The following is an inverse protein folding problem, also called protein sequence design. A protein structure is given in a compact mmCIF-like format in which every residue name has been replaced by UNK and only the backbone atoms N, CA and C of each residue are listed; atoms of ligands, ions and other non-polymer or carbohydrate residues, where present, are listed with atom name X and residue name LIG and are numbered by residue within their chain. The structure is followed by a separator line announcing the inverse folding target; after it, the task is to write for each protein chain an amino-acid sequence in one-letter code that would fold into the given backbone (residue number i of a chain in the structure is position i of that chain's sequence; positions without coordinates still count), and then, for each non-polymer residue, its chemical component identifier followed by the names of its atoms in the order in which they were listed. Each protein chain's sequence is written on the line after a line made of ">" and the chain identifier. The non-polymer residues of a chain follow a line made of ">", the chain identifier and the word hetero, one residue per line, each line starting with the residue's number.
data_IF_678801008654
#
_entry.id   IF_678801008654
#
_cell.length_a   1.000
_cell.length_b   1.000
_cell.length_c   1.000
_cell.angle_alpha   90.00
_cell.angle_beta   90.00
_cell.angle_gamma   90.00
#
_symmetry.space_group_name_H-M   'P 1'
#
loop_
_entity.id
_entity.type
_entity.pdbx_description
1 polymer ?
#
# COMPACT_ATOMS: atom_id res chain seq x y z
N UNK A 1 8.39 -11.54 -40.37
CA UNK A 1 7.40 -10.44 -39.87
C UNK A 1 5.71 -11.05 -39.16
N UNK A 2 5.50 -12.34 -39.86
CA UNK A 2 4.12 -12.87 -39.12
C UNK A 2 4.17 -12.58 -37.42
N UNK A 3 5.20 -13.51 -37.05
CA UNK A 3 5.35 -13.76 -35.47
C UNK A 3 5.14 -12.01 -34.80
N UNK A 4 5.52 -11.71 -35.45
CA UNK A 4 5.70 -9.53 -34.67
C UNK A 4 3.52 -9.21 -34.55
N UNK A 5 3.02 -9.83 -35.63
CA UNK A 5 1.62 -9.71 -35.96
C UNK A 5 1.14 -10.00 -34.73
N UNK A 6 1.15 -11.36 -34.24
CA UNK A 6 0.60 -12.63 -33.48
C UNK A 6 0.66 -11.70 -32.01
N UNK A 7 2.39 -11.55 -31.90
CA UNK A 7 2.74 -11.21 -30.73
C UNK A 7 1.86 -9.74 -30.38
N UNK A 8 1.93 -8.90 -31.10
CA UNK A 8 1.20 -7.61 -31.38
C UNK A 8 -0.49 -7.72 -30.45
N UNK A 9 -1.13 -8.78 -31.25
CA UNK A 9 -2.11 -9.14 -31.16
C UNK A 9 -2.75 -10.00 -29.68
N UNK A 10 -2.08 -10.56 -29.60
CA UNK A 10 -1.81 -10.86 -27.86
C UNK A 10 -1.49 -9.97 -27.02
N UNK A 11 -0.61 -9.17 -27.24
CA UNK A 11 -0.39 -7.76 -26.36
C UNK A 11 -1.63 -7.11 -25.86
N UNK A 12 -2.60 -6.84 -27.25
CA UNK A 12 -3.60 -6.18 -27.05
C UNK A 12 -4.80 -6.69 -26.29
N UNK A 13 -4.73 -8.11 -26.46
CA UNK A 13 -5.94 -8.67 -25.73
C UNK A 13 -5.94 -8.71 -24.40
N UNK A 14 -4.43 -9.41 -23.85
CA UNK A 14 -4.07 -8.89 -22.22
C UNK A 14 -4.12 -7.56 -22.01
N UNK A 15 -3.51 -6.90 -22.57
CA UNK A 15 -3.67 -5.25 -22.03
C UNK A 15 -4.94 -5.03 -21.89
N UNK A 16 -6.38 -5.04 -22.77
CA UNK A 16 -7.50 -5.21 -22.56
C UNK A 16 -8.15 -6.21 -21.23
N UNK A 17 -8.03 -7.44 -21.20
CA UNK A 17 -7.83 -8.32 -20.01
C UNK A 17 -7.84 -7.50 -18.94
N UNK A 18 -6.08 -7.14 -18.60
CA UNK A 18 -5.70 -6.26 -17.31
C UNK A 18 -6.75 -4.76 -17.11
N UNK A 19 -7.07 -4.12 -18.18
CA UNK A 19 -7.93 -3.12 -17.53
C UNK A 19 -9.07 -3.24 -17.57
N UNK A 20 -10.10 -4.35 -17.93
CA UNK A 20 -11.33 -4.36 -17.35
C UNK A 20 -10.83 -5.28 -16.06
N UNK A 21 -9.98 -5.95 -15.71
CA UNK A 21 -9.75 -6.71 -14.37
C UNK A 21 -9.51 -5.43 -13.00
N UNK A 22 -8.80 -4.21 -13.72
CA UNK A 22 -8.41 -3.30 -12.86
C UNK A 22 -9.64 -2.09 -12.64
N UNK A 23 -10.35 -2.01 -13.77
CA UNK A 23 -11.94 -1.26 -13.50
C UNK A 23 -12.55 -2.03 -13.02
N UNK A 24 -13.03 -3.41 -12.61
CA UNK A 24 -13.60 -4.04 -11.55
C UNK A 24 -12.67 -4.14 -10.30
N UNK A 25 -12.14 -4.35 -10.00
CA UNK A 25 -11.03 -4.34 -8.61
C UNK A 25 -10.85 -2.47 -7.80
N UNK A 26 -11.25 -1.34 -8.76
CA UNK A 26 -11.53 -0.12 -8.67
C UNK A 26 -13.09 0.01 -8.39
N UNK A 27 -14.05 -0.75 -8.81
CA UNK A 27 -15.39 -0.63 -8.47
C UNK A 27 -15.83 -1.44 -7.19
N UNK A 28 -14.83 -2.82 -7.05
CA UNK A 28 -14.87 -2.96 -5.56
C UNK A 28 -14.04 -1.80 -4.42
N UNK A 29 -13.40 -1.20 -4.65
CA UNK A 29 -12.57 -1.02 -3.57
C UNK A 29 -13.27 -0.27 -3.29
N UNK A 30 -14.22 1.03 -4.13
CA UNK A 30 -14.52 2.18 -4.42
C UNK A 30 -15.93 1.64 -3.26
N UNK A 31 -16.90 0.59 -3.66
CA UNK A 31 -17.66 -0.29 -2.50
C UNK A 31 -17.48 0.00 -1.15
N UNK A 32 -15.96 -0.64 -1.14
CA UNK A 32 -15.31 -1.31 0.75
C UNK A 32 -15.51 0.18 1.16
N UNK A 33 -14.92 1.01 0.50
CA UNK A 33 -14.77 2.73 1.13
C UNK A 33 -16.16 2.84 1.19
N UNK A 34 -16.74 2.79 0.53
CA UNK A 34 -18.42 3.45 1.28
C UNK A 34 -18.76 2.66 2.41
N UNK A 35 -18.45 1.25 2.53
CA UNK A 35 -19.41 0.45 3.60
C UNK A 35 -18.40 1.12 4.69
N UNK A 36 -16.88 1.34 4.81
CA UNK A 36 -16.07 2.10 5.79
C UNK A 36 -16.61 3.35 6.30
N UNK A 37 -17.45 4.02 5.07
CA UNK A 37 -18.02 5.64 5.71
C UNK A 37 -19.44 5.75 6.28
N UNK A 38 -20.08 3.66 5.94
CA UNK A 38 -21.33 3.56 6.66
C UNK A 38 -20.99 3.46 7.84
N UNK A 39 -20.17 2.12 8.20
CA UNK A 39 -19.86 1.79 9.16
C UNK A 39 -19.58 3.03 10.94
N UNK A 40 -18.79 3.86 9.98
CA UNK A 40 -18.43 5.30 11.02
C UNK A 40 -19.73 5.89 11.28
N UNK A 41 -20.63 6.10 10.16
CA UNK A 41 -21.90 6.95 10.24
C UNK A 41 -22.64 6.41 11.52
N UNK A 42 -22.94 4.80 11.19
CA UNK A 42 -23.97 3.80 11.83
C UNK A 42 -22.97 4.10 13.34
N UNK A 43 -22.18 3.54 13.54
CA UNK A 43 -21.37 3.84 15.16
C UNK A 43 -21.56 5.04 15.88
N UNK A 44 -21.39 6.32 15.09
CA UNK A 44 -21.33 7.32 15.55
C UNK A 44 -23.02 7.70 16.05
N UNK A 45 -24.02 7.29 15.73
CA UNK A 45 -25.20 7.17 16.09
C UNK A 45 -25.68 6.27 17.49
N UNK A 46 -25.62 4.88 17.28
CA UNK A 46 -25.09 4.33 18.46
C UNK A 46 -23.96 4.73 19.45
N UNK A 47 -23.07 4.91 19.18
CA UNK A 47 -22.32 5.20 20.26
C UNK A 47 -22.86 6.78 20.87
N UNK A 48 -23.50 7.87 20.35
CA UNK A 48 -23.48 8.88 20.96
C UNK A 48 -24.87 8.30 21.87
N UNK A 49 -25.75 7.61 21.52
CA UNK A 49 -26.56 7.30 22.24
C UNK A 49 -26.15 6.55 24.00
N UNK A 50 -25.32 5.49 23.28
CA UNK A 50 -24.31 4.70 25.22
C UNK A 50 -23.77 6.00 25.55
N UNK A 51 -22.92 6.79 25.01
CA UNK A 51 -22.40 8.05 25.85
C UNK A 51 -23.51 8.95 26.66
N UNK A 52 -24.66 9.68 25.88
CA UNK A 52 -26.01 10.39 26.23
C UNK A 52 -26.38 9.11 27.77
N UNK A 53 -26.26 7.65 27.62
CA UNK A 53 -26.59 6.96 28.39
C UNK A 53 -25.94 6.93 29.94
N UNK A 54 -24.55 7.28 29.40
CA UNK A 54 -23.46 6.90 30.14
C UNK A 54 -22.99 5.31 30.34
N UNK A 55 -23.50 4.74 29.34
CA UNK A 55 -22.91 3.50 29.64
C UNK A 55 -21.83 2.87 28.45
N UNK A 56 -20.81 2.75 29.57
CA UNK A 56 -19.16 2.44 29.41
C UNK A 56 -19.04 1.50 29.01
N UNK A 57 -20.06 0.47 28.75
CA UNK A 57 -19.51 -0.56 28.84
C UNK A 57 -19.99 -1.22 27.34
N UNK A 58 -21.29 -0.25 27.02
CA UNK A 58 -21.50 -0.56 25.63
C UNK A 58 -20.85 0.29 25.10
N UNK A 59 -20.40 1.91 25.19
CA UNK A 59 -19.88 2.34 24.51
C UNK A 59 -18.19 1.89 23.89
N UNK A 60 -17.87 1.29 25.04
CA UNK A 60 -16.32 0.61 24.22
C UNK A 60 -16.62 -0.87 23.69
N UNK A 61 -17.56 -1.42 24.15
CA UNK A 61 -17.74 -2.71 22.91
C UNK A 61 -18.07 -2.06 21.52
N UNK A 62 -18.87 -0.97 21.55
CA UNK A 62 -19.40 -0.47 20.19
C UNK A 62 -18.17 0.11 19.46
N UNK A 63 -17.51 0.41 20.30
CA UNK A 63 -15.66 0.86 19.75
C UNK A 63 -14.65 -0.13 18.84
N UNK A 64 -14.52 -0.76 20.08
CA UNK A 64 -14.22 -2.34 19.31
C UNK A 64 -14.67 -3.65 18.73
N UNK A 65 -16.07 -3.43 18.05
CA UNK A 65 -16.43 -3.66 17.53
C UNK A 65 -16.69 -3.27 15.96
N UNK A 66 -16.82 -2.54 15.86
CA UNK A 66 -17.00 -1.15 15.16
C UNK A 66 -15.43 -0.87 14.44
N UNK A 67 -14.13 -1.01 15.42
CA UNK A 67 -12.91 -0.91 14.73
C UNK A 67 -12.72 -2.34 14.20
N UNK A 68 -12.81 -3.06 14.93
CA UNK A 68 -12.46 -4.68 14.30
C UNK A 68 -12.95 -4.81 12.55
N UNK A 69 -14.36 -4.71 12.60
CA UNK A 69 -15.06 -4.46 10.80
C UNK A 69 -14.36 -3.68 10.14
N UNK A 70 -13.86 -2.40 10.69
CA UNK A 70 -13.10 -1.26 9.85
C UNK A 70 -11.73 -2.21 9.39
N UNK A 71 -10.92 -2.27 10.23
CA UNK A 71 -9.78 -2.98 10.00
C UNK A 71 -9.61 -4.36 9.16
N UNK A 72 -10.89 -5.05 9.14
CA UNK A 72 -10.71 -6.34 7.99
C UNK A 72 -11.35 -5.53 6.69
N UNK A 73 -12.11 -4.80 6.79
CA UNK A 73 -12.47 -3.91 4.98
C UNK A 73 -11.12 -3.92 5.02
N UNK A 74 -10.50 -2.72 5.80
CA UNK A 74 -9.39 -2.18 5.54
C UNK A 74 -8.25 -2.82 4.57
N UNK A 75 -8.18 -4.13 5.28
CA UNK A 75 -7.69 -5.26 5.24
C UNK A 75 -7.75 -5.60 3.51
N UNK A 76 -9.24 -5.83 2.92
CA UNK A 76 -9.62 -5.88 1.86
C UNK A 76 -9.35 -4.93 0.68
N UNK A 77 -9.26 -3.75 1.07
CA UNK A 77 -9.07 -2.42 0.51
C UNK A 77 -7.61 -2.83 -0.34
N UNK A 78 -6.71 -2.70 1.03
CA UNK A 78 -5.62 -2.95 0.86
C UNK A 78 -5.02 -3.88 -0.28
N UNK A 79 -5.63 -5.52 -0.14
CA UNK A 79 -4.81 -6.15 -0.67
C UNK A 79 -5.58 -5.97 -2.46
N UNK A 80 -6.56 -4.99 -2.03
CA UNK A 80 -7.62 -5.03 -4.14
C UNK A 80 -6.26 -4.30 -4.79
N UNK A 81 -5.81 -2.78 -4.01
CA UNK A 81 -5.12 -2.17 -3.86
C UNK A 81 -3.66 -2.50 -4.75
N UNK A 82 -3.05 -3.37 -4.31
CA UNK A 82 -1.77 -4.23 -4.44
C UNK A 82 -1.82 -5.14 -5.15
N UNK A 83 -3.49 -5.64 -5.58
CA UNK A 83 -3.59 -6.30 -7.00
C UNK A 83 -3.35 -4.93 -8.14
N UNK A 84 -4.28 -4.24 -8.14
CA UNK A 84 -3.93 -3.22 -9.16
C UNK A 84 -2.99 -2.63 -9.31
N UNK A 85 -1.82 -2.26 -8.53
CA UNK A 85 -1.03 -2.24 -8.75
C UNK A 85 0.50 -3.21 -9.40
N UNK A 86 -0.06 -4.10 -8.68
CA UNK A 86 0.24 -5.33 -9.73
C UNK A 86 -0.31 -5.79 -11.08
N UNK A 87 -1.12 -5.02 -11.59
CA UNK A 87 -1.66 -5.45 -13.10
C UNK A 87 -0.91 -4.18 -14.00
N UNK A 88 -0.85 -3.15 -13.11
CA UNK A 88 -0.02 -2.01 -13.94
C UNK A 88 1.32 -1.83 -14.46
N UNK A 89 1.66 -3.01 -13.46
CA UNK A 89 3.57 -3.14 -14.03
C UNK A 89 3.98 -4.48 -14.29
N UNK A 90 2.58 -5.77 -14.60
CA UNK A 90 2.94 -6.58 -15.48
C UNK A 90 3.14 -6.72 -17.16
N UNK A 91 4.44 -6.24 -17.22
CA UNK A 91 5.05 -5.97 -18.11
C UNK A 91 4.73 -7.08 -19.30
N UNK A 92 5.05 -7.20 -20.74
CA UNK A 92 4.47 -8.65 -21.19
C UNK A 92 6.15 -9.04 -21.27
N UNK A 93 6.39 -10.57 -20.91
CA UNK A 93 7.48 -11.05 -20.69
C UNK A 93 8.74 -11.40 -21.62
N UNK A 94 9.97 -11.11 -21.24
CA UNK A 94 10.97 -11.71 -21.89
C UNK A 94 12.11 -11.94 -20.78
N UNK A 95 12.81 -13.29 -20.63
CA UNK A 95 13.84 -13.78 -19.99
C UNK A 95 14.25 -13.63 -19.04
N UNK A 96 13.89 -14.91 -18.01
CA UNK A 96 14.90 -15.68 -17.34
C UNK A 96 15.18 -15.56 -15.82
N UNK A 97 14.79 -16.73 -15.14
CA UNK A 97 15.09 -16.24 -13.08
C UNK A 97 16.44 -16.68 -12.93
N UNK A 98 17.06 -16.13 -11.70
CA UNK A 98 17.93 -16.80 -10.68
C UNK A 98 17.70 -16.28 -9.63
N UNK A 99 17.12 -17.12 -9.17
CA UNK A 99 16.82 -17.71 -7.53
C UNK A 99 17.89 -18.62 -7.20
N UNK A 100 18.99 -17.98 -6.12
CA UNK A 100 19.53 -18.89 -5.30
C UNK A 100 20.04 -18.03 -4.07
N UNK A 101 20.09 -17.46 -2.97
CA UNK A 101 20.85 -17.74 -1.46
C UNK A 101 21.46 -17.97 -1.56
N UNK A 102 22.54 -18.38 -0.80
CA UNK A 102 22.43 -18.39 0.84
C UNK A 102 23.75 -17.26 1.52
N UNK A 103 23.34 -17.19 3.14
CA UNK A 103 23.70 -16.59 3.74
C UNK A 103 25.54 -16.73 3.83
N UNK A 104 26.35 -15.36 4.65
CA UNK A 104 27.68 -14.91 5.39
C UNK A 104 27.40 -13.84 5.87
N UNK A 105 27.00 -14.27 7.32
CA UNK A 105 27.53 -12.98 8.09
C UNK A 105 29.04 -13.40 8.82
N UNK A 106 29.95 -12.12 8.23
CA UNK A 106 30.70 -11.85 8.84
C UNK A 106 31.34 -9.97 8.62
N UNK A 107 31.10 -8.86 9.14
CA UNK A 107 32.41 -8.21 9.70
C UNK A 107 33.66 -8.41 9.71
N UNK A 108 35.42 -7.90 9.14
CA UNK A 108 35.06 -6.32 8.80
C UNK A 108 35.73 -5.35 8.11
N UNK A 109 35.75 -4.49 7.86
CA UNK A 109 36.71 -3.40 7.53
C UNK A 109 37.34 -3.21 6.32
N UNK A 110 37.63 -2.20 5.44
CA UNK A 110 38.49 -0.81 5.93
C UNK A 110 38.13 -0.16 4.57
N UNK A 111 37.43 1.28 4.41
CA UNK A 111 37.59 2.04 3.79
C UNK A 111 38.66 3.11 3.81
N UNK A 112 38.97 3.73 2.72
CA UNK A 112 38.36 5.27 2.98
C UNK A 112 37.52 6.14 2.08
N UNK A 113 36.74 6.67 2.07
CA UNK A 113 36.76 8.13 1.98
C UNK A 113 36.47 8.94 0.66
N UNK A 114 35.44 9.47 0.38
CA UNK A 114 33.67 10.48 0.74
C UNK A 114 33.70 10.35 -0.17
N UNK A 115 31.86 10.50 0.63
CA UNK A 115 31.13 11.50 0.62
C UNK A 115 29.50 11.10 0.87
N UNK A 116 28.80 11.83 2.38
CA UNK A 116 28.12 11.03 3.13
C UNK A 116 26.99 10.92 2.73
N UNK A 117 26.54 9.26 2.76
CA UNK A 117 24.82 9.16 2.86
C UNK A 117 25.04 9.83 4.20
N UNK A 118 23.62 10.75 4.91
CA UNK A 118 23.22 10.92 6.01
C UNK A 118 22.28 9.35 6.59
N UNK A 119 23.25 8.86 7.27
CA UNK A 119 21.57 7.40 7.94
C UNK A 119 20.43 8.19 8.36
N UNK A 120 19.87 7.90 7.30
CA UNK A 120 18.38 8.01 7.68
C UNK A 120 18.03 7.33 8.98
N UNK A 121 17.28 7.56 10.30
CA UNK A 121 17.27 6.92 11.31
C UNK A 121 15.92 5.61 10.86
N UNK A 122 16.07 4.81 11.84
CA UNK A 122 15.35 3.44 11.44
C UNK A 122 13.98 3.69 10.97
N UNK A 123 13.38 3.39 9.89
CA UNK A 123 11.82 3.62 9.73
C UNK A 123 11.88 4.91 9.07
N UNK A 124 12.48 6.13 8.63
CA UNK A 124 12.78 6.53 7.81
C UNK A 124 13.28 6.13 6.23
N UNK A 125 12.41 6.73 5.26
CA UNK A 125 12.86 6.18 3.85
C UNK A 125 12.54 7.65 2.94
N UNK A 126 13.44 7.88 1.93
CA UNK A 126 13.40 8.93 1.22
C UNK A 126 12.63 8.39 0.04
N UNK A 127 11.82 9.36 -0.48
CA UNK A 127 10.92 9.22 -2.11
C UNK A 127 11.19 10.97 -2.57
N UNK A 128 11.52 10.35 -3.87
CA UNK A 128 11.39 11.74 -5.28
C UNK A 128 9.55 11.88 -5.20
N UNK A 129 9.72 13.19 -5.50
CA UNK A 129 8.52 14.00 -6.03
C UNK A 129 8.76 14.15 -7.74
N UNK A 130 7.59 14.07 -8.04
CA UNK A 130 7.90 14.69 -9.63
C UNK A 130 8.28 15.54 -10.48
N UNK A 131 8.74 16.63 -9.18
CA UNK A 131 9.15 17.95 -9.52
C UNK A 131 10.79 17.27 -8.99
N UNK A 132 11.36 16.71 -8.72
CA UNK A 132 12.56 16.07 -8.60
C UNK A 132 13.18 16.79 -7.51
N UNK A 133 12.32 16.86 -6.30
CA UNK A 133 12.71 16.77 -4.69
C UNK A 133 12.44 15.61 -4.19
N UNK A 134 13.70 15.66 -3.16
CA UNK A 134 13.19 14.25 -2.43
C UNK A 134 12.95 14.42 -1.08
N UNK A 135 11.91 14.38 -0.55
CA UNK A 135 11.49 14.12 0.77
C UNK A 135 11.18 12.84 1.56
N UNK A 136 11.54 12.69 2.99
CA UNK A 136 11.66 11.77 4.17
C UNK A 136 10.41 11.82 4.37
N UNK A 137 9.80 10.55 4.64
CA UNK A 137 8.38 9.38 5.17
C UNK A 137 9.16 8.84 6.20
N UNK A 138 8.13 8.73 7.34
CA UNK A 138 8.01 7.40 8.41
C UNK A 138 7.22 6.06 7.86
N UNK A 139 7.93 4.99 7.60
CA UNK A 139 7.08 3.95 7.47
C UNK A 139 5.62 3.86 8.76
N UNK A 140 6.30 3.96 9.83
CA UNK A 140 5.59 3.65 10.96
C UNK A 140 4.87 4.43 11.36
N UNK A 141 5.16 6.04 11.77
CA UNK A 141 4.16 6.97 12.34
C UNK A 141 3.45 7.89 10.85
N UNK A 142 3.56 7.17 9.82
CA UNK A 142 3.46 8.35 8.76
C UNK A 142 3.87 9.69 8.56
N UNK A 143 4.62 10.52 8.98
CA UNK A 143 5.16 11.52 9.29
C UNK A 143 5.82 11.93 7.80
N UNK A 144 5.76 13.27 7.21
CA UNK A 144 6.30 13.25 6.05
C UNK A 144 7.60 14.46 7.02
N UNK A 145 8.53 14.57 6.38
CA UNK A 145 9.60 15.66 6.76
C UNK A 145 10.83 16.02 5.37
N UNK A 146 10.69 17.60 5.29
CA UNK A 146 11.50 18.08 4.03
C UNK A 146 12.98 18.06 4.58
N UNK A 147 13.43 17.68 5.79
CA UNK A 147 14.84 17.52 6.58
C UNK A 147 15.05 16.51 7.43
N UNK A 148 16.08 15.78 7.34
CA UNK A 148 16.20 14.63 8.46
C UNK A 148 15.76 14.99 9.72
N UNK A 149 14.57 14.77 10.93
CA UNK A 149 15.04 14.80 11.96
C UNK A 149 16.25 14.53 12.62
N UNK A 150 17.02 14.75 13.38
CA UNK A 150 18.29 14.13 14.01
C UNK A 150 17.79 13.19 15.01
#
# INVERSE_FOLDING_TARGET
>A
MFESLKASAKAGADATARSAKTAKLKGEVMMLEQKVLGMKKDFGKDVYDAMVAGDKVNTERLFNETRAKIECVQTEITAKKTEIEGLKHARPNSAAPVSSTPAQEETPSEMPTVMGVPALPPGWKTATTPDGKSYYYHEQTGETSWQLPQ
#
